data_IF_198442873667
#
_entry.id   IF_198442873667
#
_cell.length_a   1.000
_cell.length_b   1.000
_cell.length_c   1.000
_cell.angle_alpha   90.00
_cell.angle_beta   90.00
_cell.angle_gamma   90.00
#
_symmetry.space_group_name_H-M   'P 1'
#
loop_
_entity.id
_entity.type
_entity.pdbx_description
1 polymer ?
#
# COMPACT_ATOMS: atom_id res chain seq x y z
N UNK A 1 24.62 -5.79 -35.57
CA UNK A 1 24.69 -5.44 -33.96
C UNK A 1 23.87 -6.09 -33.51
N UNK A 2 24.25 -6.96 -32.99
CA UNK A 2 23.38 -7.96 -31.97
C UNK A 2 22.90 -6.75 -30.70
N UNK A 3 21.63 -6.56 -30.96
CA UNK A 3 21.09 -6.04 -29.79
C UNK A 3 20.91 -7.19 -28.25
N UNK A 4 21.93 -6.59 -27.41
CA UNK A 4 22.27 -7.35 -26.00
C UNK A 4 20.96 -7.07 -25.39
N UNK A 5 20.03 -8.08 -25.10
CA UNK A 5 19.23 -8.26 -24.40
C UNK A 5 19.00 -7.61 -22.91
N UNK A 6 18.82 -6.52 -22.49
CA UNK A 6 18.83 -5.51 -21.32
C UNK A 6 17.89 -6.30 -20.13
N UNK A 7 18.92 -6.62 -19.53
CA UNK A 7 18.34 -7.45 -18.15
C UNK A 7 17.31 -6.41 -16.97
N UNK A 8 16.34 -6.24 -16.65
CA UNK A 8 15.27 -5.45 -15.56
C UNK A 8 15.21 -5.87 -14.52
N UNK A 9 15.56 -4.97 -13.06
CA UNK A 9 15.00 -6.01 -12.03
C UNK A 9 14.61 -4.29 -11.43
N UNK A 10 13.90 -5.03 -10.34
CA UNK A 10 13.21 -4.18 -9.53
C UNK A 10 13.15 -4.36 -8.02
N UNK A 11 14.02 -3.56 -7.17
CA UNK A 11 14.49 -3.41 -6.19
C UNK A 11 13.48 -2.97 -5.34
N UNK A 12 12.41 -3.94 -4.22
CA UNK A 12 11.80 -2.98 -3.81
C UNK A 12 11.77 -2.88 -2.09
N UNK A 13 11.92 -2.25 -1.50
CA UNK A 13 11.86 -1.25 -0.55
C UNK A 13 10.58 -1.30 0.54
N UNK A 14 10.45 -1.32 1.52
CA UNK A 14 9.19 -0.53 2.46
C UNK A 14 9.40 0.85 2.30
N UNK A 15 8.36 1.33 2.18
CA UNK A 15 7.70 2.92 2.13
C UNK A 15 7.08 3.33 3.26
N UNK A 16 7.16 4.16 3.84
CA UNK A 16 6.57 5.00 4.82
C UNK A 16 6.43 6.56 4.38
N UNK A 17 5.74 6.79 5.32
CA UNK A 17 5.38 8.70 5.16
C UNK A 17 4.62 8.85 6.51
N UNK A 18 4.75 10.32 6.89
CA UNK A 18 4.17 11.16 7.61
C UNK A 18 3.35 12.09 6.96
N UNK A 19 1.92 12.32 7.51
CA UNK A 19 0.64 13.19 7.29
C UNK A 19 0.57 14.13 8.30
N UNK A 20 0.99 15.37 8.05
CA UNK A 20 1.01 16.45 8.74
C UNK A 20 -0.41 17.03 8.40
N UNK A 21 -1.68 17.13 9.08
CA UNK A 21 -2.39 17.80 9.39
C UNK A 21 -2.44 19.68 9.40
N UNK A 22 -3.21 19.88 8.39
CA UNK A 22 -3.92 21.53 8.44
C UNK A 22 -4.78 21.60 9.66
N UNK A 23 -5.32 20.85 9.88
CA UNK A 23 -6.73 20.93 10.91
C UNK A 23 -6.28 21.20 12.33
N UNK A 24 -4.79 20.90 12.92
CA UNK A 24 -4.18 21.03 13.98
C UNK A 24 -4.29 22.34 14.65
N UNK A 25 -4.60 23.24 14.33
CA UNK A 25 -5.10 24.95 14.84
C UNK A 25 -5.72 24.93 15.44
N UNK A 26 -6.41 24.32 16.09
CA UNK A 26 -7.77 24.39 17.02
C UNK A 26 -8.01 23.00 18.20
N UNK A 27 -6.47 22.69 19.20
CA UNK A 27 -6.63 21.54 19.75
C UNK A 27 -6.31 22.32 20.50
N UNK A 28 -6.51 22.58 21.67
CA UNK A 28 -6.12 23.41 23.06
C UNK A 28 -5.14 22.37 23.62
N UNK A 29 -4.28 21.21 23.17
CA UNK A 29 -3.62 20.24 23.89
C UNK A 29 -2.44 19.52 22.97
N UNK A 30 -1.40 20.73 22.70
CA UNK A 30 -0.42 19.95 21.33
C UNK A 30 0.36 18.72 22.07
N UNK A 31 0.23 17.82 21.47
CA UNK A 31 1.21 16.55 21.39
C UNK A 31 2.34 16.54 20.48
N UNK A 32 3.76 15.59 21.18
CA UNK A 32 4.47 15.19 20.25
C UNK A 32 4.35 14.81 18.81
N UNK A 33 3.21 13.64 18.39
CA UNK A 33 2.92 13.46 17.20
C UNK A 33 2.42 14.77 16.70
N UNK A 34 1.98 15.63 16.92
CA UNK A 34 1.77 16.79 15.96
C UNK A 34 2.68 17.56 15.45
N UNK A 35 3.78 17.82 16.07
CA UNK A 35 5.30 17.91 15.20
C UNK A 35 5.75 17.16 14.19
N UNK A 36 5.17 15.53 14.31
CA UNK A 36 5.90 14.75 13.19
C UNK A 36 4.97 14.08 12.12
N UNK A 37 3.49 14.59 12.49
CA UNK A 37 2.69 13.78 12.01
C UNK A 37 1.96 12.64 12.10
N UNK A 38 0.60 11.73 11.21
CA UNK A 38 0.23 10.57 11.39
C UNK A 38 1.65 9.81 10.28
N UNK A 39 2.11 9.03 11.44
CA UNK A 39 2.86 8.10 10.51
C UNK A 39 1.79 6.99 9.47
N UNK A 40 2.40 6.57 8.37
CA UNK A 40 1.58 6.07 7.52
C UNK A 40 2.37 4.84 6.60
N UNK A 41 1.91 3.31 6.63
CA UNK A 41 2.69 2.77 6.02
C UNK A 41 2.38 2.41 3.94
N UNK A 42 3.10 1.54 3.55
CA UNK A 42 3.00 1.64 1.91
C UNK A 42 1.54 1.38 1.80
N UNK A 43 0.67 0.52 2.60
CA UNK A 43 -0.50 0.66 2.12
C UNK A 43 -1.83 1.92 2.13
N UNK A 44 -1.72 2.78 3.19
CA UNK A 44 -1.83 3.86 3.37
C UNK A 44 -1.11 4.95 2.78
N UNK A 45 0.13 4.94 1.73
CA UNK A 45 0.67 5.27 0.99
C UNK A 45 -0.27 5.30 -0.55
N UNK A 46 -0.44 4.13 -0.47
CA UNK A 46 -0.99 3.74 -2.00
C UNK A 46 -2.03 4.50 -2.40
N UNK A 47 -2.77 5.06 -2.05
CA UNK A 47 -3.72 5.99 -1.60
C UNK A 47 -3.55 7.26 -2.16
N UNK A 48 -1.99 8.00 -1.80
CA UNK A 48 -1.71 9.10 -2.38
C UNK A 48 -0.22 9.06 -3.14
N UNK A 49 -0.68 7.74 -4.13
CA UNK A 49 0.43 7.00 -5.31
C UNK A 49 0.88 8.53 -6.66
N UNK A 50 -0.75 8.70 -6.75
CA UNK A 50 -0.66 9.94 -7.98
C UNK A 50 0.10 10.88 -7.61
N UNK A 51 0.13 11.51 -6.07
CA UNK A 51 0.54 12.77 -5.21
C UNK A 51 2.01 12.56 -5.51
N UNK A 52 2.12 11.34 -5.03
CA UNK A 52 3.97 10.91 -5.02
C UNK A 52 4.44 10.87 -6.32
N UNK A 53 3.94 9.85 -7.34
CA UNK A 53 4.34 9.98 -8.59
C UNK A 53 4.86 11.32 -9.38
N UNK A 54 3.85 11.98 -9.20
CA UNK A 54 3.80 13.43 -9.67
C UNK A 54 5.39 13.98 -9.09
N UNK A 55 5.37 14.06 -7.94
CA UNK A 55 6.50 14.98 -7.30
C UNK A 55 7.67 13.83 -7.31
N UNK A 56 8.06 13.13 -7.50
CA UNK A 56 8.83 12.10 -7.98
C UNK A 56 9.53 12.31 -9.13
N UNK A 57 7.87 12.87 -9.77
CA UNK A 57 8.51 13.22 -11.63
C UNK A 57 9.26 15.03 -11.57
N UNK A 58 8.92 15.54 -10.63
CA UNK A 58 8.97 16.82 -10.80
C UNK A 58 10.66 17.03 -10.02
N UNK A 59 10.67 15.92 -8.69
CA UNK A 59 12.49 16.01 -8.09
C UNK A 59 13.24 15.47 -9.45
N UNK A 60 13.24 14.90 -10.14
CA UNK A 60 13.67 13.94 -11.43
C UNK A 60 14.11 12.93 -11.09
N UNK A 61 14.36 12.40 -12.46
CA UNK A 61 14.85 10.67 -12.53
C UNK A 61 16.32 10.78 -11.97
N UNK A 62 16.82 11.12 -11.25
CA UNK A 62 18.28 11.00 -10.86
C UNK A 62 18.77 9.66 -11.39
N UNK A 63 19.82 9.07 -12.13
CA UNK A 63 20.46 8.06 -12.05
C UNK A 63 21.06 7.59 -11.03
N UNK A 64 21.29 6.69 -10.07
CA UNK A 64 21.94 6.84 -8.78
C UNK A 64 23.35 6.55 -9.34
N UNK A 65 23.45 5.79 -10.39
CA UNK A 65 24.75 4.87 -11.03
C UNK A 65 25.60 6.18 -11.36
N UNK A 66 25.45 7.67 -12.08
CA UNK A 66 26.29 8.66 -11.54
C UNK A 66 27.45 8.90 -10.34
N UNK A 67 26.71 8.72 -9.48
CA UNK A 67 27.58 9.04 -8.22
C UNK A 67 28.35 7.69 -7.65
N UNK A 68 27.78 6.49 -8.41
CA UNK A 68 28.72 4.95 -8.22
C UNK A 68 29.61 5.44 -7.93
N UNK A 69 30.61 5.14 -6.81
CA UNK A 69 32.07 4.77 -6.85
C UNK A 69 32.69 3.14 -6.54
N UNK A 70 32.02 2.66 -6.47
CA UNK A 70 31.91 1.39 -5.95
C UNK A 70 33.20 0.40 -6.93
N UNK A 71 32.91 -0.61 -6.81
CA UNK A 71 33.89 -2.02 -7.60
C UNK A 71 33.12 -1.25 -9.80
N UNK A 72 34.63 -1.09 -10.13
CA UNK A 72 34.53 -0.83 -11.10
C UNK A 72 33.53 -2.26 -12.56
N UNK A 73 33.68 -3.33 -12.11
CA UNK A 73 32.91 -4.56 -12.23
C UNK A 73 30.91 -4.26 -12.28
N UNK A 74 30.67 -3.60 -11.04
CA UNK A 74 29.31 -3.04 -11.03
C UNK A 74 29.27 -2.32 -12.06
N UNK A 75 29.77 -0.85 -12.45
CA UNK A 75 29.47 0.41 -13.29
C UNK A 75 29.72 -0.42 -14.80
N UNK A 76 30.51 -1.80 -15.11
CA UNK A 76 29.86 -2.06 -16.42
C UNK A 76 28.98 -2.82 -16.84
N UNK A 77 28.34 -3.64 -15.64
CA UNK A 77 27.29 -4.44 -15.59
C UNK A 77 25.78 -3.27 -15.65
N UNK A 78 25.87 -2.63 -14.73
CA UNK A 78 24.51 -1.79 -14.69
C UNK A 78 25.04 -0.59 -15.45
N UNK A 79 23.78 -0.14 -15.68
CA UNK A 79 23.47 0.50 -17.25
C UNK A 79 22.93 1.86 -16.30
N UNK A 80 21.90 1.41 -15.18
CA UNK A 80 21.00 2.22 -15.00
C UNK A 80 20.70 2.38 -13.35
N UNK A 81 20.40 2.86 -12.29
CA UNK A 81 19.40 2.77 -11.64
C UNK A 81 18.26 4.12 -11.04
N UNK A 82 17.49 3.73 -11.50
CA UNK A 82 16.21 4.94 -11.51
C UNK A 82 15.37 4.49 -10.00
N UNK A 83 15.54 5.38 -9.13
CA UNK A 83 14.42 5.63 -7.89
C UNK A 83 12.98 5.77 -8.23
N UNK A 84 11.64 5.20 -8.41
CA UNK A 84 10.90 5.18 -8.06
C UNK A 84 9.57 4.60 -7.14
N UNK A 85 8.74 4.32 -7.31
CA UNK A 85 7.36 3.64 -6.35
C UNK A 85 6.70 2.63 -7.68
N UNK A 86 6.83 1.52 -7.06
CA UNK A 86 5.67 0.26 -7.38
C UNK A 86 4.52 0.07 -6.26
N UNK A 87 3.44 -0.21 -6.80
CA UNK A 87 1.98 -0.69 -5.96
C UNK A 87 1.71 -2.06 -6.78
N UNK A 88 2.39 -2.70 -5.38
CA UNK A 88 2.16 -4.00 -5.18
C UNK A 88 1.16 -4.73 -4.49
N UNK A 89 0.14 -4.99 -5.31
CA UNK A 89 -1.83 -5.58 -4.37
C UNK A 89 -2.06 -4.40 -3.15
N UNK A 90 -1.64 -3.14 -3.73
CA UNK A 90 -2.36 -1.79 -2.89
C UNK A 90 -1.77 -1.67 -1.50
N UNK A 91 -0.61 -2.25 -1.65
CA UNK A 91 0.75 -1.43 -0.76
C UNK A 91 1.71 -1.21 -1.74
N UNK A 92 2.25 0.25 -1.39
CA UNK A 92 3.38 0.81 -2.08
C UNK A 92 4.75 0.61 -1.58
N UNK A 93 5.51 0.89 -2.41
CA UNK A 93 7.16 -0.12 -2.21
C UNK A 93 7.49 1.46 -2.79
N UNK A 94 9.07 1.55 -2.20
CA UNK A 94 9.64 2.02 -2.89
C UNK A 94 10.50 0.84 -3.80
N UNK A 95 10.85 1.78 -4.87
CA UNK A 95 11.74 0.94 -5.91
C UNK A 95 12.53 1.48 -6.80
N UNK A 96 14.35 0.80 -6.89
CA UNK A 96 14.85 0.59 -7.49
C UNK A 96 14.77 0.56 -8.86
N UNK A 97 14.54 0.76 -10.30
CA UNK A 97 14.87 0.37 -11.41
C UNK A 97 16.09 0.04 -11.59
N UNK A 98 16.95 -1.16 -12.00
CA UNK A 98 17.76 -1.54 -12.43
C UNK A 98 17.53 -1.85 -13.75
N UNK A 99 18.77 -1.24 -14.68
CA UNK A 99 18.58 -1.52 -16.19
C UNK A 99 20.31 -2.68 -16.36
N UNK A 100 20.61 -3.86 -16.61
CA UNK A 100 21.33 -4.22 -16.66
C UNK A 100 22.20 -4.82 -18.05
N UNK A 101 23.22 -4.78 -18.03
CA UNK A 101 23.79 -5.64 -19.08
C UNK A 101 24.64 -7.02 -18.80
N UNK A 102 24.15 -7.48 -17.92
CA UNK A 102 24.65 -8.78 -17.16
C UNK A 102 24.30 -8.74 -15.58
N UNK A 103 23.89 -10.28 -15.35
CA UNK A 103 23.70 -10.11 -13.79
C UNK A 103 24.89 -9.80 -13.08
N UNK A 104 24.48 -9.55 -11.68
CA UNK A 104 25.31 -9.01 -10.79
C UNK A 104 25.70 -10.63 -10.16
N UNK A 105 27.15 -11.00 -9.66
CA UNK A 105 26.82 -12.44 -8.69
C UNK A 105 26.36 -11.36 -6.87
N UNK A 106 26.40 -12.45 -6.29
CA UNK A 106 25.90 -11.98 -4.99
C UNK A 106 26.32 -10.86 -3.68
N UNK A 107 27.83 -10.87 -4.18
CA UNK A 107 29.16 -9.87 -3.79
C UNK A 107 28.64 -8.41 -4.04
N UNK A 108 28.70 -8.30 -5.52
CA UNK A 108 28.21 -7.11 -6.42
C UNK A 108 26.89 -6.52 -6.00
N UNK A 109 26.06 -7.81 -6.05
CA UNK A 109 24.82 -7.52 -5.43
C UNK A 109 24.46 -6.95 -4.07
N UNK A 110 25.45 -7.29 -3.32
CA UNK A 110 24.98 -6.67 -1.82
C UNK A 110 25.76 -5.48 -1.79
N UNK A 111 27.40 -5.21 -2.54
CA UNK A 111 27.78 -3.57 -2.96
C UNK A 111 26.47 -2.72 -3.56
N UNK A 112 25.94 -3.06 -4.24
CA UNK A 112 24.85 -2.23 -4.93
C UNK A 112 23.69 -2.23 -4.15
N UNK A 113 23.43 -3.15 -2.91
CA UNK A 113 22.42 -3.12 -2.71
C UNK A 113 22.37 -1.88 -1.20
N UNK A 114 23.65 -2.46 -0.32
CA UNK A 114 24.46 -1.22 0.89
C UNK A 114 24.75 -0.37 -0.22
N UNK A 115 24.50 0.26 -1.14
CA UNK A 115 25.15 1.74 -1.96
C UNK A 115 23.44 2.31 -2.06
N UNK A 116 22.58 1.59 -2.83
CA UNK A 116 21.22 1.87 -2.68
C UNK A 116 20.86 2.10 -1.55
N UNK A 117 20.78 1.33 -0.06
CA UNK A 117 20.59 1.78 0.92
C UNK A 117 20.61 3.02 1.37
N UNK A 118 22.58 3.16 1.29
CA UNK A 118 22.94 4.48 2.04
C UNK A 118 22.91 5.36 0.80
N UNK A 119 22.03 5.41 -0.75
CA UNK A 119 21.26 6.62 -0.76
C UNK A 119 20.05 7.25 -0.34
N UNK A 120 19.02 6.30 0.15
CA UNK A 120 18.09 6.14 0.90
C UNK A 120 17.74 7.11 1.99
N UNK A 121 18.87 6.87 2.62
CA UNK A 121 19.45 6.89 4.05
C UNK A 121 19.82 8.65 4.15
N UNK A 122 20.99 9.18 3.36
CA UNK A 122 21.67 10.05 3.48
C UNK A 122 22.05 10.98 2.13
N UNK A 123 21.56 10.46 1.04
CA UNK A 123 21.48 11.06 -0.14
C UNK A 123 20.63 11.06 -0.32
N UNK A 124 20.27 11.01 -1.88
CA UNK A 124 18.70 11.15 -2.98
C UNK A 124 17.43 10.84 -1.81
N UNK A 125 17.43 9.73 -1.03
CA UNK A 125 16.05 9.81 -0.37
C UNK A 125 16.28 10.71 0.86
N UNK A 126 17.02 11.12 1.75
CA UNK A 126 17.20 12.17 2.64
C UNK A 126 16.31 13.40 1.85
N UNK A 127 17.22 13.61 0.43
CA UNK A 127 16.90 15.11 -0.26
C UNK A 127 15.08 15.05 -0.51
N UNK A 128 15.01 13.64 -0.77
CA UNK A 128 13.41 13.66 -1.56
C UNK A 128 12.50 13.99 -0.30
N UNK A 129 12.88 13.23 0.72
CA UNK A 129 12.18 13.15 2.25
C UNK A 129 11.93 14.48 2.11
N UNK A 130 12.72 15.86 2.00
CA UNK A 130 12.54 17.57 2.52
C UNK A 130 11.18 17.75 1.82
N UNK A 131 10.79 17.07 0.07
CA UNK A 131 9.76 17.44 -0.32
C UNK A 131 8.44 17.79 0.10
N UNK A 132 8.09 18.63 0.44
CA UNK A 132 6.17 18.81 0.92
C UNK A 132 5.39 18.64 -0.10
N UNK A 133 4.50 17.23 -0.25
CA UNK A 133 3.97 16.68 -0.87
C UNK A 133 2.11 17.07 -0.61
N UNK A 134 1.93 18.23 -1.19
CA UNK A 134 0.53 19.04 -0.73
C UNK A 134 -0.70 17.60 -1.88
N UNK A 135 -1.50 17.27 -0.03
CA UNK A 135 -2.84 16.21 -0.36
C UNK A 135 -4.12 17.03 0.05
N UNK A 136 -4.87 16.59 -0.11
CA UNK A 136 -5.87 17.70 0.29
C UNK A 136 -6.10 17.70 1.87
N UNK A 137 -5.17 16.49 2.63
CA UNK A 137 -5.42 15.92 3.89
C UNK A 137 -4.27 17.11 4.78
N UNK A 138 -3.10 17.25 4.33
CA UNK A 138 -2.32 18.60 4.29
C UNK A 138 -1.10 18.35 3.17
N UNK A 139 0.22 18.08 4.42
CA UNK A 139 1.41 18.10 4.03
C UNK A 139 1.71 16.35 4.19
N UNK A 140 2.12 15.57 3.13
CA UNK A 140 2.75 14.02 2.92
C UNK A 140 4.31 14.32 2.72
N UNK A 141 4.87 13.99 3.83
CA UNK A 141 6.19 13.22 3.15
C UNK A 141 6.55 12.55 3.33
N UNK A 142 7.26 11.35 2.11
CA UNK A 142 7.65 10.30 2.04
C UNK A 142 9.22 9.68 2.15
N UNK A 143 8.94 8.54 2.71
CA UNK A 143 10.62 8.00 3.31
C UNK A 143 10.68 6.89 2.70
N UNK A 144 11.60 6.73 2.07
CA UNK A 144 12.84 5.39 1.36
C UNK A 144 13.29 5.02 2.00
N UNK A 145 13.51 5.23 3.56
CA UNK A 145 14.62 4.52 4.62
C UNK A 145 13.93 4.76 5.90
N UNK A 146 13.91 4.09 6.96
CA UNK A 146 13.92 3.64 8.38
C UNK A 146 14.62 3.09 9.01
N UNK A 147 14.71 3.05 10.17
CA UNK A 147 14.79 2.25 11.20
C UNK A 147 14.30 0.51 11.30
N UNK A 148 14.80 -0.94 10.01
CA UNK A 148 14.07 -1.53 10.36
C UNK A 148 13.80 -2.27 8.95
N UNK A 149 13.72 -1.52 8.76
CA UNK A 149 13.64 -1.40 7.09
C UNK A 149 14.53 -2.63 6.71
N UNK A 150 13.83 -4.27 6.14
CA UNK A 150 14.40 -4.99 5.41
C UNK A 150 15.18 -4.76 4.13
N UNK A 151 16.08 -5.17 3.94
CA UNK A 151 16.98 -5.39 3.00
C UNK A 151 15.78 -5.47 1.32
N UNK A 152 15.97 -4.74 0.51
CA UNK A 152 15.28 -4.77 -1.26
C UNK A 152 15.03 -6.06 -1.64
N UNK A 153 13.51 -6.48 -1.70
CA UNK A 153 13.04 -7.64 -2.60
C UNK A 153 13.34 -7.50 -3.81
N UNK A 154 14.45 -8.23 -4.73
CA UNK A 154 14.56 -8.36 -5.98
C UNK A 154 13.16 -9.38 -6.50
N UNK A 155 12.69 -8.67 -8.00
CA UNK A 155 11.96 -8.91 -8.45
C UNK A 155 12.25 -8.67 -10.04
N UNK A 156 12.33 -10.06 -10.91
CA UNK A 156 12.89 -9.63 -12.44
C UNK A 156 11.35 -9.29 -12.32
N UNK A 157 11.40 -8.66 -13.86
CA UNK A 157 9.96 -7.89 -14.36
C UNK A 157 10.01 -9.21 -15.76
N UNK A 158 9.02 -9.84 -15.28
CA UNK A 158 8.66 -10.66 -15.93
C UNK A 158 7.30 -10.11 -16.54
N UNK A 159 7.92 -9.74 -17.92
CA UNK A 159 6.46 -8.99 -18.79
C UNK A 159 4.84 -9.82 -18.63
N UNK A 160 4.03 -9.40 -17.58
CA UNK A 160 2.95 -10.33 -17.44
C UNK A 160 1.54 -9.42 -17.19
N UNK A 161 0.93 -9.15 -18.36
CA UNK A 161 -0.49 -8.63 -18.66
C UNK A 161 -0.68 -9.80 -17.76
N UNK A 162 -1.91 -9.55 -16.65
CA UNK A 162 -3.35 -9.88 -17.41
C UNK A 162 -4.12 -9.53 -15.65
N UNK A 163 -4.65 -8.83 -15.43
CA UNK A 163 -6.26 -8.98 -15.30
C UNK A 163 -7.22 -10.10 -15.44
N UNK A 164 -7.62 -11.08 -14.00
CA UNK A 164 -9.04 -10.97 -14.11
C UNK A 164 -9.10 -12.33 -13.12
N UNK A 165 -10.12 -12.18 -12.20
CA UNK A 165 -11.13 -12.94 -11.45
C UNK A 165 -10.60 -13.94 -10.65
N UNK A 166 -11.36 -13.41 -9.39
CA UNK A 166 -11.64 -14.37 -8.13
C UNK A 166 -13.25 -13.80 -8.01
N UNK A 167 -14.16 -13.78 -8.07
CA UNK A 167 -15.28 -14.00 -7.53
C UNK A 167 -16.17 -15.03 -6.98
N UNK A 168 -16.80 -15.17 -5.71
CA UNK A 168 -17.45 -15.59 -5.11
C UNK A 168 -17.70 -17.28 -4.05
N UNK A 169 -16.25 -17.08 -3.37
CA UNK A 169 -16.31 -18.25 -2.25
C UNK A 169 -16.33 -17.66 -0.59
N UNK A 170 -16.71 -16.59 0.25
CA UNK A 170 -16.45 -16.24 1.16
C UNK A 170 -17.39 -15.90 2.05
N UNK A 171 -18.75 -16.53 1.81
CA UNK A 171 -19.92 -16.41 2.84
C UNK A 171 -20.24 -17.11 3.83
N UNK A 172 -18.93 -18.22 4.76
CA UNK A 172 -19.05 -19.19 5.60
C UNK A 172 -18.14 -18.46 7.14
N UNK A 173 -18.08 -17.25 7.11
CA UNK A 173 -16.98 -17.23 8.21
C UNK A 173 -17.39 -16.08 8.90
N UNK A 174 -17.12 -16.35 10.31
CA UNK A 174 -18.04 -15.49 11.35
C UNK A 174 -17.41 -13.95 11.28
N UNK A 175 -18.70 -12.97 11.02
CA UNK A 175 -18.34 -11.78 11.05
C UNK A 175 -18.20 -10.95 11.91
N UNK A 176 -16.89 -10.00 12.26
CA UNK A 176 -17.10 -8.97 13.34
C UNK A 176 -17.89 -7.95 13.90
N UNK A 177 -17.91 -8.00 14.97
CA UNK A 177 -18.83 -6.67 15.39
C UNK A 177 -18.18 -5.01 14.82
N UNK A 178 -18.74 -4.55 14.25
CA UNK A 178 -18.68 -2.81 13.85
C UNK A 178 -19.65 -2.25 14.21
N UNK A 179 -19.72 -1.49 15.11
CA UNK A 179 -20.49 -0.26 15.40
C UNK A 179 -20.45 1.31 14.57
N UNK A 180 -21.64 1.11 13.77
CA UNK A 180 -21.35 2.49 13.28
C UNK A 180 -21.86 3.58 13.89
N UNK A 181 -22.89 3.78 15.19
CA UNK A 181 -23.68 4.79 15.42
C UNK A 181 -22.65 5.18 16.38
N UNK A 182 -21.73 6.32 15.97
CA UNK A 182 -21.22 7.46 16.51
C UNK A 182 -19.85 7.48 16.09
N UNK A 183 -19.46 6.91 14.40
CA UNK A 183 -18.31 6.85 14.15
C UNK A 183 -18.33 8.09 13.34
N UNK A 184 -17.12 8.73 12.59
CA UNK A 184 -16.83 9.48 11.84
C UNK A 184 -17.79 8.87 10.68
N UNK A 185 -18.91 9.91 10.03
CA UNK A 185 -19.69 9.82 8.77
C UNK A 185 -18.94 9.30 7.24
N UNK A 186 -17.92 9.56 7.40
CA UNK A 186 -16.58 9.28 6.73
C UNK A 186 -16.71 7.84 6.01
N UNK A 187 -17.08 7.56 4.99
CA UNK A 187 -17.09 5.90 4.25
C UNK A 187 -15.66 5.26 4.33
N UNK A 188 -14.49 6.17 3.72
CA UNK A 188 -13.18 5.69 4.36
C UNK A 188 -12.59 5.70 5.76
N UNK A 189 -12.99 6.21 6.57
CA UNK A 189 -12.84 6.05 8.59
C UNK A 189 -13.42 5.37 8.56
N UNK A 190 -15.04 4.41 8.07
CA UNK A 190 -15.84 3.20 8.30
C UNK A 190 -14.96 1.96 7.92
N UNK A 191 -14.28 2.12 6.60
CA UNK A 191 -13.85 0.98 5.94
C UNK A 191 -12.47 1.02 6.22
N UNK A 192 -11.64 1.72 6.95
CA UNK A 192 -10.46 1.57 7.74
C UNK A 192 -10.90 1.00 9.17
N UNK A 193 -11.75 1.16 9.81
CA UNK A 193 -12.25 0.78 11.13
C UNK A 193 -12.69 -1.04 11.08
N UNK A 194 -13.22 -1.35 9.79
CA UNK A 194 -13.58 -2.25 9.21
C UNK A 194 -12.48 -3.11 8.95
N UNK A 195 -11.65 -2.87 8.20
CA UNK A 195 -10.35 -3.23 7.59
C UNK A 195 -9.69 -3.75 8.86
N UNK A 196 -9.53 -2.73 9.82
CA UNK A 196 -8.72 -3.37 11.02
C UNK A 196 -9.29 -4.47 11.40
N UNK A 197 -10.36 -4.07 11.62
CA UNK A 197 -11.47 -5.30 12.79
C UNK A 197 -11.15 -6.27 11.91
N UNK A 198 -11.35 -6.90 10.59
CA UNK A 198 -11.05 -8.00 9.82
C UNK A 198 -9.43 -8.57 10.15
N UNK A 199 -8.40 -7.65 9.57
CA UNK A 199 -7.02 -7.81 10.57
C UNK A 199 -6.65 -8.65 11.52
N UNK A 200 -7.48 -7.97 12.77
CA UNK A 200 -6.95 -8.27 14.17
C UNK A 200 -8.01 -9.45 14.40
N UNK A 201 -8.89 -10.22 13.60
CA UNK A 201 -9.54 -12.02 13.18
C UNK A 201 -9.28 -12.63 12.72
N UNK A 202 -7.87 -12.28 12.04
CA UNK A 202 -7.11 -13.15 10.67
C UNK A 202 -7.63 -13.21 9.55
N UNK A 203 -8.55 -12.61 9.16
CA UNK A 203 -9.34 -12.17 8.00
C UNK A 203 -8.90 -11.04 6.82
N UNK A 204 -7.01 -11.30 6.68
CA UNK A 204 -6.98 -10.03 6.15
C UNK A 204 -7.06 -10.10 4.78
N UNK A 205 -7.37 -11.53 4.06
CA UNK A 205 -7.86 -11.36 2.93
C UNK A 205 -8.98 -11.00 2.50
N UNK A 206 -10.40 -11.09 3.36
CA UNK A 206 -11.22 -10.63 3.50
C UNK A 206 -11.84 -8.83 3.16
N UNK A 207 -10.46 -8.46 4.27
CA UNK A 207 -10.21 -6.96 4.63
C UNK A 207 -9.70 -6.53 3.31
N UNK A 208 -9.09 -7.22 2.51
CA UNK A 208 -8.43 -6.81 1.28
C UNK A 208 -9.17 -6.57 -0.15
N UNK A 209 -10.19 -7.59 0.03
CA UNK A 209 -11.57 -7.84 -0.72
C UNK A 209 -12.32 -6.88 -0.60
N UNK A 210 -12.77 -6.44 0.77
CA UNK A 210 -13.82 -5.68 1.30
C UNK A 210 -12.94 -4.07 0.89
N UNK A 211 -12.23 -3.51 1.38
CA UNK A 211 -11.94 -2.39 0.82
C UNK A 211 -11.43 -2.17 -0.89
N UNK A 212 -11.17 -3.43 -1.74
CA UNK A 212 -11.24 -3.24 -3.01
C UNK A 212 -12.46 -3.10 -3.60
N UNK A 213 -13.26 -3.50 -3.32
CA UNK A 213 -14.56 -3.58 -3.52
C UNK A 213 -15.37 -2.13 -3.04
N UNK A 214 -15.18 -2.02 -2.01
CA UNK A 214 -15.78 -0.14 -1.82
C UNK A 214 -15.03 0.79 -2.51
N UNK A 215 -13.82 0.65 -2.96
CA UNK A 215 -13.25 1.39 -3.99
C UNK A 215 -13.65 1.37 -4.98
N UNK A 216 -14.18 0.73 -5.76
CA UNK A 216 -14.56 0.25 -7.10
C UNK A 216 -16.24 0.31 -7.27
N UNK A 217 -16.85 1.00 -5.57
CA UNK A 217 -18.34 1.19 -5.50
C UNK A 217 -18.94 2.59 -6.05
N UNK A 218 -17.99 3.71 -5.82
CA UNK A 218 -18.24 4.66 -5.81
C UNK A 218 -19.33 5.37 -5.52
N UNK A 219 -19.33 4.78 -4.72
CA UNK A 219 -21.15 5.27 -3.54
C UNK A 219 -21.14 5.14 -2.66
N UNK A 220 -21.42 5.99 -1.93
CA UNK A 220 -21.18 5.86 -0.52
C UNK A 220 -22.49 4.83 0.25
N UNK A 221 -23.53 4.28 -0.34
CA UNK A 221 -24.45 3.62 0.41
C UNK A 221 -24.06 2.25 -0.36
N UNK A 222 -23.34 1.65 -1.54
CA UNK A 222 -23.15 0.75 -1.83
C UNK A 222 -22.09 0.18 -1.07
N UNK A 223 -20.80 1.33 -0.98
CA UNK A 223 -19.96 1.03 0.08
C UNK A 223 -20.50 0.41 1.35
N UNK A 224 -20.98 1.20 2.31
CA UNK A 224 -21.74 0.41 3.23
C UNK A 224 -22.12 -0.42 2.93
N UNK A 225 -22.96 -0.89 2.32
CA UNK A 225 -23.58 -2.24 2.13
C UNK A 225 -22.64 -3.29 1.76
N UNK A 226 -21.66 -3.19 0.77
CA UNK A 226 -20.32 -3.66 0.61
C UNK A 226 -19.72 -3.91 2.11
N UNK A 227 -19.31 -3.09 2.85
CA UNK A 227 -18.85 -3.45 4.40
C UNK A 227 -19.36 -4.21 5.34
N UNK A 228 -20.83 -4.14 5.59
CA UNK A 228 -22.00 -4.84 5.71
C UNK A 228 -21.82 -6.39 5.53
N UNK A 229 -21.55 -6.65 4.26
CA UNK A 229 -20.71 -7.91 4.09
C UNK A 229 -19.90 -8.99 4.73
N UNK A 230 -18.78 -7.97 5.08
CA UNK A 230 -17.95 -8.85 5.91
C UNK A 230 -17.96 -8.24 7.34
N UNK A 231 -18.40 -7.62 8.00
CA UNK A 231 -18.49 -7.13 9.30
C UNK A 231 -20.34 -7.25 9.87
N UNK A 232 -20.41 -7.51 10.91
CA UNK A 232 -21.64 -6.99 11.69
C UNK A 232 -21.94 -5.81 11.42
N UNK A 233 -22.80 -4.80 11.08
CA UNK A 233 -23.13 -3.18 11.43
C UNK A 233 -24.77 -3.40 12.09
N UNK A 234 -25.26 -2.72 12.68
CA UNK A 234 -26.76 -2.00 12.93
C UNK A 234 -27.48 -2.15 11.82
N UNK A 235 -26.76 -1.62 10.57
CA UNK A 235 -27.88 -1.87 9.44
C UNK A 235 -27.81 -3.29 8.73
N UNK A 236 -27.11 -4.34 9.19
CA UNK A 236 -27.45 -5.54 9.07
C UNK A 236 -28.68 -5.99 9.31
N UNK A 237 -29.80 -6.93 8.55
CA UNK A 237 -30.43 -7.25 8.65
C UNK A 237 -31.15 -8.02 9.28
N UNK A 238 -31.92 -8.31 10.25
CA UNK A 238 -31.68 -9.28 11.31
C UNK A 238 -32.01 -10.69 10.62
N UNK A 239 -31.35 -12.06 11.34
CA UNK A 239 -31.50 -13.13 10.20
C UNK A 239 -32.92 -12.99 10.03
N UNK A 240 -33.25 -13.71 8.86
CA UNK A 240 -34.62 -14.20 8.33
C UNK A 240 -34.63 -15.51 9.23
N UNK A 241 -35.82 -15.35 10.47
CA UNK A 241 -36.12 -16.48 10.66
C UNK A 241 -36.89 -16.89 9.86
N UNK A 242 -36.14 -18.67 9.95
CA UNK A 242 -36.51 -19.23 8.88
C UNK A 242 -38.38 -19.77 9.65
N UNK A 243 -39.48 -19.29 9.07
CA UNK A 243 -40.37 -19.79 8.92
C UNK A 243 -40.75 -21.67 8.79
N UNK A 244 -40.37 -22.45 9.13
CA UNK A 244 -40.66 -23.67 9.02
C UNK A 244 -42.05 -23.78 9.15
N UNK A 245 -42.96 -23.86 8.17
CA UNK A 245 -44.14 -24.53 7.56
C UNK A 245 -43.95 -25.18 8.31
N UNK A 246 -44.50 -25.35 9.41
CA UNK A 246 -45.89 -26.81 9.99
C UNK A 246 -46.82 -27.06 9.11
N UNK A 247 -46.64 -27.51 7.67
CA UNK A 247 -47.85 -27.95 6.83
C UNK A 247 -48.18 -29.05 8.10
N UNK A 248 -49.68 -28.51 8.27
CA UNK A 248 -51.04 -29.93 7.99
C UNK A 248 -50.77 -31.03 7.64
N UNK A 249 -50.54 -32.04 8.47
CA UNK A 249 -51.31 -32.93 7.87
C UNK A 249 -52.24 -33.82 9.00
N UNK A 250 -53.47 -33.70 8.51
CA UNK A 250 -54.49 -34.16 9.13
C UNK A 250 -55.15 -36.10 9.54
N UNK A 251 -56.39 -36.28 9.83
CA UNK A 251 -56.67 -37.35 11.39
C UNK A 251 -56.72 -38.24 10.39
N UNK A 252 -57.87 -39.50 11.79
CA UNK A 252 -57.72 -40.79 11.25
C UNK A 252 -56.71 -41.49 12.33
N UNK A 253 -57.43 -42.76 13.02
CA UNK A 253 -58.37 -42.74 13.89
C UNK A 253 -58.36 -43.33 15.40
#
# INVERSE_FOLDING_TARGET
MEEKETIHINLLTELTGNLISEESEWEEEWTENDAYGMPLDGTDLAWYESAIREELNRYGEDDLMQYFSGSASIQEKVKSAVVTIENQEGTLYGCTKLELNEFLNPEELKELGDYITGQYSDGWGEGFEQQDIQVEEGILNVHFWHPGMERAKMQEETKTQNETQTEKSHLNKPRPKLRLLGHDGNIFSIMSDASILLKNNDQTAEAKEMCKRVLESGDYYKALLIISEYVETELSLPPKENKRTKRKHQPER
#
